data_IF_218762972661
#
_entry.id   IF_218762972661
#
_cell.length_a   1.000
_cell.length_b   1.000
_cell.length_c   1.000
_cell.angle_alpha   90.00
_cell.angle_beta   90.00
_cell.angle_gamma   90.00
#
_symmetry.space_group_name_H-M   'P 1'
#
loop_
_entity.id
_entity.type
_entity.pdbx_description
1 polymer ?
#
# COMPACT_ATOMS: atom_id res chain seq x y z
N UNK A 1 -12.27 -5.52 -7.13
CA UNK A 1 -11.66 -5.67 -5.98
C UNK A 1 -10.55 -6.88 -5.65
N UNK A 2 -11.00 -7.50 -5.84
CA UNK A 2 -10.18 -9.01 -5.92
C UNK A 2 -9.38 -9.32 -6.90
N UNK A 3 -9.43 -8.50 -8.44
CA UNK A 3 -8.90 -9.08 -9.27
C UNK A 3 -7.50 -8.09 -9.07
N UNK A 4 -7.77 -7.12 -9.08
CA UNK A 4 -6.51 -5.60 -8.47
C UNK A 4 -6.06 -6.36 -7.10
N UNK A 5 -6.40 -7.10 -5.97
CA UNK A 5 -5.07 -7.15 -5.36
C UNK A 5 -4.36 -8.09 -5.75
N UNK A 6 -4.41 -9.08 -6.44
CA UNK A 6 -3.66 -9.82 -7.22
C UNK A 6 -2.76 -9.44 -8.51
N UNK A 7 -2.67 -8.33 -8.76
CA UNK A 7 -2.37 -7.74 -10.08
C UNK A 7 -0.70 -8.04 -9.88
N UNK A 8 0.19 -8.73 -10.98
CA UNK A 8 1.38 -8.86 -11.28
C UNK A 8 1.61 -10.43 -10.26
N UNK A 9 0.63 -11.05 -9.52
CA UNK A 9 0.89 -12.43 -8.84
C UNK A 9 0.70 -13.28 -9.44
N UNK A 10 1.99 -14.74 -9.69
CA UNK A 10 1.23 -15.50 -10.15
C UNK A 10 0.25 -16.59 -9.24
N UNK A 11 0.21 -17.96 -9.30
CA UNK A 11 -1.03 -18.77 -8.91
C UNK A 11 -0.22 -19.13 -7.32
N UNK A 12 0.72 -19.33 -7.34
CA UNK A 12 2.16 -19.64 -6.23
C UNK A 12 2.13 -18.48 -4.98
N UNK A 13 2.17 -16.88 -5.32
CA UNK A 13 2.27 -16.23 -4.66
C UNK A 13 0.50 -15.40 -4.48
N UNK A 14 -0.40 -15.70 -5.15
CA UNK A 14 -1.79 -15.72 -4.82
C UNK A 14 -2.20 -16.41 -3.73
N UNK A 15 -1.49 -17.82 -4.02
CA UNK A 15 -1.83 -18.79 -2.59
C UNK A 15 -0.45 -18.31 -1.46
N UNK A 16 -0.05 -17.98 -1.56
CA UNK A 16 1.49 -17.14 -0.05
C UNK A 16 0.95 -16.29 0.42
N UNK A 17 -0.23 -15.31 -0.14
CA UNK A 17 -0.43 -13.89 0.66
C UNK A 17 -1.57 -13.91 1.45
N UNK A 18 -2.67 -15.32 1.42
CA UNK A 18 -3.95 -14.97 2.33
C UNK A 18 -4.62 -15.91 1.97
N UNK A 19 -5.86 -16.50 2.84
CA UNK A 19 -6.62 -17.39 2.51
C UNK A 19 -7.91 -16.51 1.35
N UNK A 20 -8.13 -17.02 0.29
CA UNK A 20 -8.93 -16.78 -0.35
C UNK A 20 -10.70 -16.80 -0.16
N UNK A 21 -11.17 -17.49 0.95
CA UNK A 21 -12.40 -16.96 1.45
C UNK A 21 -11.95 -15.81 2.42
N UNK A 22 -11.37 -15.43 2.78
CA UNK A 22 -11.14 -14.51 3.85
C UNK A 22 -11.07 -13.23 2.94
N UNK A 23 -10.42 -13.37 1.99
CA UNK A 23 -10.52 -12.16 1.09
C UNK A 23 -11.82 -11.98 0.16
N UNK A 24 -12.58 -12.57 0.23
CA UNK A 24 -13.95 -12.41 -0.86
C UNK A 24 -14.44 -12.11 0.69
N UNK A 25 -14.84 -12.56 1.49
CA UNK A 25 -15.59 -12.57 2.47
C UNK A 25 -15.41 -10.78 3.05
N UNK A 26 -14.23 -10.15 3.17
CA UNK A 26 -13.52 -9.08 3.09
C UNK A 26 -14.20 -8.04 2.35
N UNK A 27 -14.07 -8.49 0.97
CA UNK A 27 -14.41 -7.81 -0.09
C UNK A 27 -16.11 -7.64 -0.21
N UNK A 28 -16.33 -8.75 0.21
CA UNK A 28 -18.31 -8.72 0.36
C UNK A 28 -18.68 -7.78 1.42
N UNK A 29 -18.20 -7.82 2.56
CA UNK A 29 -18.29 -6.51 3.58
C UNK A 29 -17.87 -5.67 3.05
N UNK A 30 -17.21 -5.28 3.09
CA UNK A 30 -16.66 -3.55 2.24
C UNK A 30 -17.63 -3.06 1.02
N UNK A 31 -18.16 -4.28 -0.04
CA UNK A 31 -19.18 -4.03 -1.10
C UNK A 31 -20.55 -3.32 -0.32
N UNK A 32 -20.89 -4.36 0.91
CA UNK A 32 -21.92 -4.16 1.68
C UNK A 32 -22.27 -2.69 2.48
N UNK A 33 -21.17 -2.51 2.78
CA UNK A 33 -20.79 -0.89 3.41
C UNK A 33 -21.34 0.16 2.66
N UNK A 34 -21.46 0.08 1.53
CA UNK A 34 -21.80 1.19 0.71
C UNK A 34 -22.89 1.83 0.72
N UNK A 35 -23.32 2.93 1.09
CA UNK A 35 -24.28 3.41 1.60
C UNK A 35 -25.52 3.01 -0.01
N UNK A 36 -25.35 2.61 -0.80
CA UNK A 36 -26.20 2.25 -1.93
C UNK A 36 -25.98 0.55 -2.41
N UNK A 37 -25.99 -0.32 -1.77
CA UNK A 37 -25.64 -1.90 -2.14
C UNK A 37 -26.16 -2.22 -3.40
N UNK A 38 -27.20 -1.56 -3.99
CA UNK A 38 -27.53 -2.35 -5.01
C UNK A 38 -26.70 -1.82 -6.06
N UNK A 39 -25.84 -1.20 -6.40
CA UNK A 39 -24.68 -1.04 -6.98
C UNK A 39 -23.63 -2.04 -7.61
N UNK A 40 -23.20 -3.23 -7.09
CA UNK A 40 -22.53 -3.92 -7.26
C UNK A 40 -21.01 -3.27 -7.21
N UNK A 41 -20.71 -2.02 -6.72
CA UNK A 41 -20.06 -1.23 -7.00
C UNK A 41 -19.83 -0.33 -5.77
N UNK A 42 -18.69 -0.23 -4.93
CA UNK A 42 -17.99 0.83 -4.38
C UNK A 42 -17.49 1.97 -4.58
N UNK A 43 -18.10 2.99 -3.62
CA UNK A 43 -18.03 4.79 -4.22
C UNK A 43 -16.74 4.15 -3.25
N UNK A 44 -15.41 5.05 -3.90
CA UNK A 44 -14.25 5.46 -2.92
C UNK A 44 -13.81 7.04 -3.50
N UNK A 45 -13.17 8.08 -2.67
CA UNK A 45 -12.80 9.58 -3.39
C UNK A 45 -12.33 8.96 -3.72
N UNK A 46 -11.78 9.34 -5.07
CA UNK A 46 -11.28 9.20 -6.70
C UNK A 46 -10.13 10.46 -6.97
N UNK A 47 -10.00 10.75 -5.01
CA UNK A 47 -8.53 12.13 -5.33
C UNK A 47 -7.06 11.67 -5.84
N UNK A 48 -6.99 10.56 -5.70
CA UNK A 48 -5.39 9.91 -5.94
C UNK A 48 -5.76 9.29 -6.99
N UNK A 49 -7.03 9.03 -7.94
CA UNK A 49 -7.05 8.64 -9.78
C UNK A 49 -6.34 10.19 -10.76
N UNK A 50 -6.73 11.23 -9.66
CA UNK A 50 -6.67 12.95 -10.42
C UNK A 50 -5.30 12.79 -10.11
N UNK A 51 -4.91 13.01 -8.77
CA UNK A 51 -3.47 13.28 -8.74
C UNK A 51 -2.54 12.41 -9.52
N UNK A 52 -2.75 11.41 -9.93
CA UNK A 52 -1.63 10.43 -10.64
C UNK A 52 -1.38 11.02 -11.91
N UNK A 53 -2.95 10.91 -12.62
CA UNK A 53 -3.15 11.04 -14.12
C UNK A 53 -2.97 12.54 -14.23
N UNK A 54 -3.63 13.58 -13.40
CA UNK A 54 -2.53 15.20 -13.78
C UNK A 54 -1.29 15.51 -13.54
N UNK A 55 -1.09 15.11 -12.16
CA UNK A 55 0.81 15.02 -11.78
C UNK A 55 1.78 14.35 -11.69
N UNK A 56 1.15 13.09 -11.58
CA UNK A 56 2.61 12.03 -11.14
C UNK A 56 2.72 11.32 -12.91
N UNK A 57 1.98 10.91 -13.57
CA UNK A 57 1.99 10.73 -14.66
C UNK A 57 2.24 11.23 -15.68
N UNK A 58 2.40 13.21 -15.60
CA UNK A 58 3.14 14.13 -16.35
C UNK A 58 4.48 14.20 -15.78
N UNK A 59 4.97 13.50 -14.63
CA UNK A 59 6.91 13.28 -13.87
C UNK A 59 6.62 14.71 -12.64
N UNK A 60 5.14 15.50 -12.58
CA UNK A 60 4.65 16.22 -11.15
C UNK A 60 4.78 16.03 -10.40
N UNK A 61 5.48 15.46 -9.74
CA UNK A 61 5.67 15.09 -7.92
C UNK A 61 4.30 15.96 -7.10
N UNK A 62 3.63 15.79 -6.45
CA UNK A 62 2.55 16.31 -5.66
C UNK A 62 3.05 17.17 -4.42
N UNK A 63 4.51 16.56 -4.10
CA UNK A 63 5.34 16.75 -2.65
C UNK A 63 6.87 16.71 -3.19
N UNK A 64 7.48 17.04 -2.59
CA UNK A 64 9.14 17.26 -2.28
C UNK A 64 9.37 16.04 -1.22
N UNK A 65 9.82 14.72 -1.09
CA UNK A 65 10.43 14.70 0.21
C UNK A 65 11.29 15.03 0.89
N UNK A 66 12.54 15.93 0.43
CA UNK A 66 13.74 16.77 1.02
C UNK A 66 12.81 17.93 1.93
N UNK A 67 11.80 17.93 1.76
CA UNK A 67 11.14 19.07 2.85
C UNK A 67 10.45 18.33 3.69
N UNK A 68 10.73 16.99 3.93
CA UNK A 68 9.94 16.36 5.52
C UNK A 68 10.99 16.20 6.19
N UNK A 69 10.51 16.95 7.22
CA UNK A 69 11.41 16.88 8.42
C UNK A 69 11.19 16.01 10.04
N UNK A 70 10.01 15.41 9.10
CA UNK A 70 9.49 14.67 10.95
C UNK A 70 10.48 13.02 10.36
N UNK A 71 10.57 12.58 11.68
CA UNK A 71 11.28 10.87 11.77
C UNK A 71 9.89 9.90 10.51
N UNK A 72 10.50 9.36 9.40
CA UNK A 72 9.79 8.71 8.32
C UNK A 72 10.02 7.36 8.48
N UNK A 73 9.67 6.33 8.81
CA UNK A 73 9.44 4.51 8.30
C UNK A 73 9.00 4.43 7.01
N UNK A 74 9.49 4.24 5.81
CA UNK A 74 8.87 3.62 4.67
C UNK A 74 8.54 2.19 4.45
N UNK A 75 7.34 1.60 4.46
CA UNK A 75 7.68 0.26 4.46
C UNK A 75 6.71 -0.28 3.56
N UNK A 76 7.29 -1.03 2.66
CA UNK A 76 6.63 -2.04 1.35
C UNK A 76 6.91 -3.06 1.35
N UNK A 77 5.78 -3.49 0.51
CA UNK A 77 6.05 -5.33 0.20
C UNK A 77 6.76 -5.59 -0.99
N UNK A 78 7.45 -6.74 -0.62
CA UNK A 78 8.80 -7.31 -2.17
C UNK A 78 7.79 -7.55 -3.31
N UNK A 79 6.19 -7.94 -2.96
CA UNK A 79 5.51 -8.04 -4.11
C UNK A 79 4.27 -7.06 -4.56
N UNK A 80 4.99 -5.84 -4.03
CA UNK A 80 4.00 -4.46 -4.11
C UNK A 80 4.16 -4.37 -5.66
N UNK A 81 3.36 -4.37 -6.84
CA UNK A 81 3.70 -4.03 -8.18
C UNK A 81 2.75 -2.08 -7.89
N UNK A 82 2.22 -2.20 -7.56
CA UNK A 82 1.32 -0.54 -7.51
C UNK A 82 2.18 0.52 -7.39
N UNK A 83 3.40 0.19 -5.86
CA UNK A 83 4.34 0.92 -4.97
C UNK A 83 5.21 0.20 -5.10
N UNK A 84 6.41 0.42 -6.11
CA UNK A 84 7.40 -0.98 -5.82
C UNK A 84 8.29 -0.38 -5.06
N UNK A 85 8.82 -1.64 -4.57
CA UNK A 85 10.58 -1.10 -3.69
C UNK A 85 11.25 0.02 -4.19
N UNK A 86 11.14 -0.04 -5.94
CA UNK A 86 12.35 0.75 -6.29
C UNK A 86 11.35 2.36 -5.82
N UNK A 87 10.22 2.34 -6.33
CA UNK A 87 9.83 4.08 -6.21
C UNK A 87 10.15 4.27 -4.42
N UNK A 88 9.73 3.14 -3.55
CA UNK A 88 10.20 3.23 -2.48
C UNK A 88 11.33 3.73 -1.67
N UNK A 89 12.43 3.32 -2.62
CA UNK A 89 13.64 3.74 -2.01
C UNK A 89 14.06 5.08 -3.07
N UNK A 90 13.53 5.30 -3.74
CA UNK A 90 13.38 6.55 -4.29
C UNK A 90 13.39 8.00 -3.55
N UNK A 91 11.96 7.47 -2.48
CA UNK A 91 11.70 8.26 -1.91
C UNK A 91 12.45 8.82 -0.16
N UNK A 92 13.27 7.39 -0.14
CA UNK A 92 14.43 6.75 0.92
C UNK A 92 15.19 8.07 0.57
N UNK A 93 16.00 7.48 -0.51
CA UNK A 93 16.72 8.64 -0.58
C UNK A 93 16.94 9.82 -0.76
N UNK A 94 15.51 10.92 -1.24
CA UNK A 94 15.17 11.86 -0.89
C UNK A 94 14.92 12.41 -0.09
N UNK A 95 14.47 11.59 1.85
CA UNK A 95 14.38 12.33 2.61
C UNK A 95 15.43 13.16 3.70
N UNK A 96 16.25 14.28 2.92
CA UNK A 96 17.09 14.53 3.24
C UNK A 96 17.39 15.96 4.79
N UNK A 97 15.82 16.15 4.94
CA UNK A 97 15.43 16.76 5.65
C UNK A 97 15.16 16.24 7.04
N UNK A 98 14.53 15.16 7.42
CA UNK A 98 14.00 13.74 8.18
C UNK A 98 15.80 13.11 9.06
N UNK A 99 15.51 13.91 10.34
CA UNK A 99 16.91 13.17 11.20
C UNK A 99 17.00 11.91 11.44
N UNK A 100 15.45 11.13 11.37
CA UNK A 100 15.27 9.69 11.13
C UNK A 100 14.56 8.91 10.39
N UNK A 101 14.99 8.60 9.21
CA UNK A 101 14.46 7.92 8.14
C UNK A 101 14.93 6.01 7.97
N UNK A 102 13.72 5.44 8.13
CA UNK A 102 14.08 4.03 7.72
C UNK A 102 13.18 3.68 6.95
N UNK A 103 13.83 2.04 6.43
CA UNK A 103 13.34 1.48 5.09
C UNK A 103 12.55 0.14 5.18
N UNK A 104 11.71 -0.67 5.11
CA UNK A 104 11.77 -1.53 5.52
C UNK A 104 10.74 -2.30 4.46
N UNK A 105 11.81 -3.49 3.61
CA UNK A 105 11.08 -3.98 2.57
C UNK A 105 10.48 -5.63 3.37
N UNK A 106 9.09 -5.72 3.09
CA UNK A 106 8.52 -7.21 3.58
C UNK A 106 8.13 -8.08 2.42
N UNK A 107 8.95 -9.34 2.94
CA UNK A 107 9.04 -10.29 1.71
C UNK A 107 7.92 -10.83 1.94
N UNK A 108 7.30 -11.45 0.58
CA UNK A 108 6.22 -12.01 0.20
C UNK A 108 4.68 -11.10 0.75
N UNK A 109 5.20 -9.89 0.90
CA UNK A 109 3.95 -8.93 0.79
C UNK A 109 3.84 -8.12 -0.32
N UNK A 110 2.64 -7.45 -0.78
CA UNK A 110 1.45 -6.95 -1.82
C UNK A 110 1.77 -5.55 -1.08
N UNK A 111 0.80 -4.94 -2.53
CA UNK A 111 0.11 -3.40 -2.13
C UNK A 111 -0.96 -3.72 -1.18
N UNK A 112 -1.41 -4.81 -1.04
CA UNK A 112 -2.69 -4.64 -0.26
C UNK A 112 -2.39 -5.76 1.32
N UNK A 113 -0.96 -5.27 1.89
CA UNK A 113 0.10 -6.39 3.11
C UNK A 113 -1.48 -5.90 4.34
N UNK A 114 -1.52 -4.88 4.39
CA UNK A 114 -2.76 -4.83 5.40
C UNK A 114 -3.68 -5.82 5.98
N UNK A 115 -3.77 -6.72 4.85
CA UNK A 115 -4.87 -7.33 4.71
C UNK A 115 -4.93 -9.18 4.47
N UNK A 116 -2.91 -8.98 4.48
CA UNK A 116 -2.24 -10.49 3.87
C UNK A 116 -1.62 -10.88 5.52
N UNK A 117 -1.44 -12.11 4.94
CA UNK A 117 -0.67 -13.27 6.27
C UNK A 117 0.55 -12.28 6.86
N UNK A 118 1.39 -11.12 6.04
CA UNK A 118 2.11 -11.00 6.52
C UNK A 118 1.72 -9.49 7.47
N UNK A 119 0.55 -9.00 7.95
CA UNK A 119 0.08 -7.81 8.41
C UNK A 119 0.67 -7.68 9.93
N UNK A 120 0.91 -8.78 10.55
CA UNK A 120 1.21 -8.72 12.04
C UNK A 120 2.74 -7.89 11.59
N UNK A 121 3.58 -8.25 11.08
CA UNK A 121 5.03 -7.99 10.42
C UNK A 121 5.03 -6.59 10.39
N UNK A 122 4.08 -6.12 9.50
CA UNK A 122 3.86 -4.34 9.07
C UNK A 122 3.04 -3.66 10.85
N UNK A 123 2.38 -4.20 11.55
CA UNK A 123 1.86 -4.06 12.35
C UNK A 123 2.93 -3.63 13.30
N UNK A 124 3.75 -4.83 13.52
CA UNK A 124 4.89 -4.82 14.81
C UNK A 124 5.96 -3.53 14.35
N UNK A 125 6.31 -3.57 13.14
CA UNK A 125 7.12 -2.40 12.67
C UNK A 125 6.63 -0.76 12.87
N UNK A 126 5.27 -0.75 12.42
CA UNK A 126 4.66 0.51 12.91
C UNK A 126 5.10 0.26 14.34
N UNK A 127 4.08 -0.03 15.17
CA UNK A 127 4.29 0.26 16.53
C UNK A 127 5.59 0.39 17.43
N UNK A 128 6.44 -0.35 16.52
CA UNK A 128 7.96 -0.07 17.30
C UNK A 128 8.30 1.22 17.11
N UNK A 129 8.37 1.87 16.12
CA UNK A 129 8.63 2.98 15.03
C UNK A 129 8.03 3.78 16.09
N UNK A 130 6.32 3.65 16.42
CA UNK A 130 5.75 5.01 17.29
C UNK A 130 6.04 4.83 18.48
N UNK A 131 6.83 3.60 19.23
CA UNK A 131 7.03 3.62 20.74
C UNK A 131 8.22 4.18 20.79
N UNK A 132 8.86 4.56 20.23
CA UNK A 132 10.29 5.41 20.69
C UNK A 132 10.05 6.78 20.67
#
# INVERSE_FOLDING_TARGET
>A
MLARWVTGLDAAQQTAIGDLTARQQWAATVLASDPNPSSKTLRAPAGVVKDVLENWGQGRPTYDPAKIQAPTLIVVGEWDHETTPEQGCEVFARLEAAADRRFLLIGRATHSMLLERQAPVLRAAVEAFLSE
#
